data_IF_353988113521
#
_entry.id   IF_353988113521
#
_cell.length_a   1.000
_cell.length_b   1.000
_cell.length_c   1.000
_cell.angle_alpha   90.00
_cell.angle_beta   90.00
_cell.angle_gamma   90.00
#
_symmetry.space_group_name_H-M   'P 1'
#
loop_
_entity.id
_entity.type
_entity.pdbx_description
1 polymer ?
#
# COMPACT_ATOMS: atom_id res chain seq x y z
N UNK A 1 46.15 -7.23 -1.84
CA UNK A 1 44.79 -7.22 -2.22
C UNK A 1 44.52 -5.48 -1.37
N UNK A 2 44.06 -5.16 -2.44
CA UNK A 2 43.49 -3.16 -2.41
C UNK A 2 41.74 -3.40 -1.85
N UNK A 3 41.64 -2.64 -0.58
CA UNK A 3 40.67 -2.78 -0.16
C UNK A 3 39.32 -1.81 -0.96
N UNK A 4 38.55 -2.58 -1.70
CA UNK A 4 37.17 -1.05 -2.37
C UNK A 4 36.75 -0.01 -1.88
N UNK A 5 38.23 0.97 -2.19
CA UNK A 5 37.67 2.34 -1.86
C UNK A 5 36.02 2.52 -1.82
N UNK A 6 35.34 2.62 -0.40
CA UNK A 6 34.12 3.19 -0.50
C UNK A 6 33.92 4.56 -1.16
N UNK A 7 33.58 4.29 -2.78
CA UNK A 7 33.39 5.47 -3.48
C UNK A 7 32.07 6.16 -3.13
N UNK A 8 32.55 7.90 -2.38
CA UNK A 8 31.38 8.59 -2.15
C UNK A 8 30.60 8.90 -2.69
N UNK A 9 29.31 8.27 -3.30
CA UNK A 9 28.48 8.55 -4.11
C UNK A 9 28.13 10.44 -3.49
N UNK A 10 28.39 11.20 -4.55
CA UNK A 10 28.45 12.69 -4.11
C UNK A 10 26.42 12.91 -3.38
N UNK A 11 26.52 13.34 -2.24
CA UNK A 11 24.99 13.15 -1.91
C UNK A 11 24.44 14.43 -2.56
N UNK A 12 23.39 14.33 -3.17
CA UNK A 12 22.36 15.29 -3.82
C UNK A 12 22.62 16.34 -4.56
N UNK A 13 23.91 16.02 -5.60
CA UNK A 13 23.98 17.14 -6.52
C UNK A 13 22.74 17.69 -7.94
N UNK A 14 21.61 15.94 -8.27
CA UNK A 14 21.33 16.30 -8.97
C UNK A 14 20.05 16.79 -8.96
N UNK A 15 19.44 16.63 -7.72
CA UNK A 15 18.71 17.73 -7.21
C UNK A 15 18.21 18.76 -6.96
N UNK A 16 19.39 19.27 -6.39
CA UNK A 16 19.82 20.72 -6.54
C UNK A 16 20.12 21.68 -7.58
N UNK A 17 19.96 21.47 -9.02
CA UNK A 17 19.37 22.71 -9.69
C UNK A 17 18.25 22.42 -10.53
N UNK A 18 17.46 21.36 -10.35
CA UNK A 18 16.26 21.19 -10.78
C UNK A 18 15.54 20.84 -9.84
N UNK A 19 15.21 21.02 -8.54
CA UNK A 19 14.75 20.80 -7.86
C UNK A 19 13.29 21.29 -7.50
N UNK A 20 13.31 22.90 -7.60
CA UNK A 20 11.92 23.55 -7.80
C UNK A 20 11.22 23.00 -8.58
N UNK A 21 11.70 23.13 -10.07
CA UNK A 21 10.74 22.25 -11.27
C UNK A 21 10.58 21.03 -10.93
N UNK A 22 10.90 20.61 -10.47
CA UNK A 22 10.72 19.06 -9.70
C UNK A 22 9.27 18.72 -9.12
N UNK A 23 9.71 20.03 -7.75
CA UNK A 23 8.53 20.11 -6.87
C UNK A 23 7.25 20.95 -7.82
N UNK A 24 7.71 21.93 -8.35
CA UNK A 24 6.42 22.34 -8.98
C UNK A 24 6.13 21.46 -9.82
N UNK A 25 6.49 20.57 -10.98
CA UNK A 25 5.59 19.55 -11.47
C UNK A 25 4.62 18.72 -10.41
N UNK A 26 5.27 17.67 -10.00
CA UNK A 26 4.80 17.47 -8.85
C UNK A 26 3.66 17.99 -7.82
N UNK A 27 4.14 18.91 -7.23
CA UNK A 27 2.52 19.64 -6.87
C UNK A 27 1.84 20.13 -7.91
N UNK A 28 1.88 20.70 -8.96
CA UNK A 28 1.36 20.41 -9.81
C UNK A 28 0.37 19.47 -10.45
N UNK A 29 0.89 18.40 -10.20
CA UNK A 29 0.04 16.64 -10.84
C UNK A 29 -1.22 16.77 -9.82
N UNK A 30 -0.63 16.97 -8.03
CA UNK A 30 -1.01 16.52 -6.72
C UNK A 30 -2.20 17.72 -6.94
N UNK A 31 -1.92 18.93 -7.35
CA UNK A 31 -3.21 20.20 -6.74
C UNK A 31 -3.76 20.13 -7.72
N UNK A 32 -3.67 19.61 -9.25
CA UNK A 32 -4.73 19.33 -10.14
C UNK A 32 -5.66 18.10 -9.96
N UNK A 33 -5.13 17.00 -9.13
CA UNK A 33 -5.97 15.80 -8.65
C UNK A 33 -6.65 16.61 -7.28
N UNK A 34 -6.39 17.17 -6.38
CA UNK A 34 -6.75 17.39 -5.47
C UNK A 34 -7.83 18.64 -5.81
N UNK A 35 -7.89 19.54 -6.77
CA UNK A 35 -8.81 20.76 -7.52
C UNK A 35 -9.51 20.30 -8.51
N UNK A 36 -9.24 19.35 -9.07
CA UNK A 36 -10.11 18.22 -10.14
C UNK A 36 -11.47 17.66 -9.41
N UNK A 37 -12.71 17.88 -10.05
CA UNK A 37 -13.86 16.91 -9.76
C UNK A 37 -13.41 15.48 -9.71
N UNK A 38 -14.15 14.43 -8.51
CA UNK A 38 -14.90 15.06 -7.50
C UNK A 38 -14.19 16.00 -6.45
N UNK A 39 -14.30 16.80 -5.02
CA UNK A 39 -14.00 17.38 -4.94
C UNK A 39 -14.42 17.19 -3.32
N UNK A 40 -15.12 16.68 -2.77
CA UNK A 40 -15.03 15.67 -1.45
C UNK A 40 -14.44 15.07 -1.36
N UNK A 41 -13.85 15.26 0.01
CA UNK A 41 -12.74 14.20 0.49
C UNK A 41 -13.09 12.38 -0.17
N UNK A 42 -14.73 12.17 0.28
CA UNK A 42 -14.91 11.17 0.44
C UNK A 42 -15.25 10.52 -1.11
N UNK A 43 -16.02 11.84 -1.99
CA UNK A 43 -15.56 11.06 -3.26
C UNK A 43 -14.43 10.86 -4.08
N UNK A 44 -13.55 11.50 -3.67
CA UNK A 44 -11.80 11.42 -3.99
C UNK A 44 -11.28 9.91 -3.37
N UNK A 45 -11.89 9.36 -2.39
CA UNK A 45 -11.33 8.19 -1.86
C UNK A 45 -12.29 7.29 -2.69
N UNK A 46 -13.73 7.88 -3.15
CA UNK A 46 -14.12 6.61 -4.22
C UNK A 46 -13.86 6.73 -5.28
N UNK A 47 -12.73 7.74 -5.84
CA UNK A 47 -12.56 7.72 -7.25
C UNK A 47 -11.24 6.98 -7.84
N UNK A 48 -10.42 6.87 -6.18
CA UNK A 48 -8.94 6.49 -5.85
C UNK A 48 -9.54 4.36 -5.50
N UNK A 49 -10.38 4.75 -5.46
CA UNK A 49 -11.10 2.82 -5.05
C UNK A 49 -11.64 2.42 -6.58
N UNK A 50 -11.79 3.33 -7.15
CA UNK A 50 -12.44 2.82 -8.93
C UNK A 50 -11.55 2.96 -9.37
N UNK A 51 -10.25 3.03 -9.57
CA UNK A 51 -8.80 3.09 -10.36
C UNK A 51 -8.69 1.64 -9.98
N UNK A 52 -8.33 1.36 -8.37
CA UNK A 52 -7.88 0.01 -8.26
C UNK A 52 -8.39 -1.07 -7.24
N UNK A 53 -9.95 -1.11 -7.23
CA UNK A 53 -10.75 -2.10 -6.70
C UNK A 53 -12.38 -1.76 -7.75
N UNK A 54 -12.99 -2.94 -8.22
CA UNK A 54 -14.56 -3.22 -8.45
C UNK A 54 -15.01 -2.95 -8.27
N UNK A 55 -15.25 -2.23 -6.64
CA UNK A 55 -16.13 -1.70 -5.44
C UNK A 55 -17.42 -2.77 -5.92
N UNK A 56 -17.89 -3.85 -6.11
CA UNK A 56 -19.07 -4.65 -6.12
C UNK A 56 -19.45 -4.61 -4.75
N UNK A 57 -20.75 -4.24 -5.34
CA UNK A 57 -21.64 -3.62 -3.66
C UNK A 57 -21.65 -5.14 -2.84
N UNK A 58 -22.15 -6.04 -3.30
CA UNK A 58 -22.57 -7.55 -2.57
C UNK A 58 -20.96 -8.12 -1.81
N UNK A 59 -19.98 -7.20 -2.18
CA UNK A 59 -18.69 -7.81 -1.68
C UNK A 59 -17.94 -6.37 -1.08
N UNK A 60 -18.78 -5.43 -0.43
CA UNK A 60 -18.13 -4.15 0.18
C UNK A 60 -19.14 -4.08 1.13
N UNK A 61 -18.34 -3.15 2.00
CA UNK A 61 -19.10 -2.64 3.62
C UNK A 61 -19.20 -1.58 2.87
N UNK A 62 -20.60 -0.84 3.91
CA UNK A 62 -21.72 0.13 3.36
C UNK A 62 -21.25 1.23 4.30
N UNK A 63 -21.42 2.57 3.82
CA UNK A 63 -21.61 3.69 5.00
C UNK A 63 -22.19 4.51 4.30
N UNK A 64 -23.58 4.72 5.54
CA UNK A 64 -24.23 5.60 5.07
C UNK A 64 -25.48 5.12 3.53
N UNK A 65 -25.32 3.91 3.46
CA UNK A 65 -26.06 3.05 2.22
C UNK A 65 -25.14 2.82 1.25
N UNK A 66 -24.20 3.71 0.91
CA UNK A 66 -23.35 3.18 -0.48
C UNK A 66 -22.07 2.63 -0.13
N UNK A 67 -21.36 2.37 -0.91
CA UNK A 67 -20.78 0.71 -0.91
C UNK A 67 -19.06 1.91 -0.02
N UNK A 68 -18.08 1.10 0.43
CA UNK A 68 -16.65 1.55 1.04
C UNK A 68 -16.21 1.97 -0.44
N UNK A 69 -14.93 2.92 -0.50
CA UNK A 69 -14.12 3.04 -1.14
C UNK A 69 -13.77 1.61 -1.71
N UNK A 70 -13.09 1.38 -0.95
CA UNK A 70 -12.60 -0.75 -1.64
C UNK A 70 -13.80 -1.60 -1.12
N UNK A 71 -13.80 -2.82 -1.43
CA UNK A 71 -14.02 -3.86 -1.15
C UNK A 71 -13.85 -4.53 0.06
N UNK A 72 -14.52 -5.17 0.56
CA UNK A 72 -14.05 -5.62 1.71
C UNK A 72 -12.62 -6.24 1.93
N UNK A 73 -12.06 -7.15 0.75
CA UNK A 73 -11.16 -7.63 0.26
C UNK A 73 -9.31 -6.81 0.58
N UNK A 74 -9.65 -5.34 -0.50
CA UNK A 74 -9.00 -4.45 -0.55
C UNK A 74 -8.88 -3.43 0.35
N UNK A 75 -10.02 -3.36 1.42
CA UNK A 75 -9.77 -2.87 2.59
C UNK A 75 -9.13 -3.29 3.43
N UNK A 76 -9.15 -4.71 3.60
CA UNK A 76 -8.19 -5.39 4.62
C UNK A 76 -6.87 -5.80 3.89
N UNK A 77 -6.74 -5.47 2.81
CA UNK A 77 -5.06 -5.54 2.27
C UNK A 77 -4.35 -3.98 2.59
N UNK A 78 -5.16 -3.49 2.40
CA UNK A 78 -4.42 -1.75 2.43
C UNK A 78 -4.34 -0.90 4.01
N UNK A 79 -5.64 -1.61 4.76
CA UNK A 79 -5.43 -1.17 6.25
C UNK A 79 -4.60 -2.40 6.79
N UNK A 80 -4.59 -3.78 6.69
CA UNK A 80 -3.26 -4.58 6.77
C UNK A 80 -1.77 -3.96 6.33
N UNK A 81 -1.93 -3.40 5.39
CA UNK A 81 -0.25 -3.12 4.88
C UNK A 81 0.08 -1.82 5.89
N UNK A 82 -0.75 -0.98 5.85
CA UNK A 82 -0.80 0.52 6.37
C UNK A 82 -0.96 -0.14 7.90
N UNK A 83 -1.33 -0.97 8.47
CA UNK A 83 -0.96 -0.99 10.17
C UNK A 83 0.60 -1.82 10.75
N UNK A 84 1.09 -2.64 9.34
CA UNK A 84 2.63 -3.28 9.11
C UNK A 84 3.26 -1.93 8.93
N UNK A 85 3.43 -0.97 8.10
CA UNK A 85 4.75 0.11 7.58
C UNK A 85 4.22 0.92 9.49
N UNK A 86 3.36 1.26 9.50
CA UNK A 86 3.12 2.26 10.78
C UNK A 86 3.75 1.79 11.77
N UNK A 87 3.18 0.44 12.18
CA UNK A 87 3.53 -0.26 13.45
C UNK A 87 5.36 -0.61 13.61
N UNK A 88 5.76 -1.14 12.18
CA UNK A 88 7.52 -0.78 12.02
C UNK A 88 7.83 -0.10 12.17
N UNK A 89 7.29 1.30 11.45
CA UNK A 89 7.94 2.84 11.98
C UNK A 89 7.88 3.10 13.12
N UNK A 90 6.35 2.57 14.18
CA UNK A 90 6.30 2.90 15.44
C UNK A 90 7.63 2.42 16.51
N UNK A 91 7.77 0.73 16.26
CA UNK A 91 8.89 0.31 16.89
C UNK A 91 10.20 0.66 16.38
N UNK A 92 10.69 1.35 15.93
CA UNK A 92 11.86 1.96 15.03
C UNK A 92 12.65 1.36 14.28
N UNK A 93 11.80 0.75 13.43
CA UNK A 93 12.20 -0.57 12.11
C UNK A 93 12.75 0.35 10.94
N UNK A 94 12.49 1.71 10.98
CA UNK A 94 12.78 2.72 10.21
C UNK A 94 14.16 2.37 9.29
N UNK A 95 15.24 1.97 9.88
CA UNK A 95 16.48 1.20 9.14
C UNK A 95 16.92 -0.10 9.21
N UNK A 96 16.07 -0.98 9.49
CA UNK A 96 16.50 -2.44 9.51
C UNK A 96 16.10 -3.16 8.61
N UNK A 97 16.73 -3.70 7.80
CA UNK A 97 17.02 -4.22 6.32
C UNK A 97 16.91 -5.28 6.05
N UNK A 98 16.84 -6.26 7.23
CA UNK A 98 16.65 -8.32 7.05
C UNK A 98 15.53 -8.33 7.51
N UNK A 99 15.17 -9.30 5.89
CA UNK A 99 14.06 -9.98 6.17
C UNK A 99 13.67 -10.56 7.73
N UNK A 100 12.31 -10.87 8.19
CA UNK A 100 12.06 -11.79 9.30
C UNK A 100 12.70 -13.16 9.25
N UNK A 101 12.33 -13.75 10.40
CA UNK A 101 13.62 -15.37 10.59
C UNK A 101 12.60 -16.52 9.32
N UNK A 102 13.49 -17.28 8.70
CA UNK A 102 12.72 -18.02 7.69
C UNK A 102 11.15 -18.53 7.90
N UNK A 103 11.23 -19.01 9.58
CA UNK A 103 10.25 -19.29 10.03
C UNK A 103 8.64 -18.50 9.94
N UNK A 104 8.78 -17.59 10.29
CA UNK A 104 8.33 -16.05 10.72
C UNK A 104 7.35 -16.37 8.81
N UNK A 105 9.10 -16.03 7.81
CA UNK A 105 8.77 -15.62 6.60
C UNK A 105 7.83 -17.26 5.44
N UNK A 106 7.91 -18.51 6.19
CA UNK A 106 6.75 -19.32 6.04
C UNK A 106 5.31 -18.76 6.14
N UNK A 107 5.23 -18.39 7.57
CA UNK A 107 3.68 -17.75 8.47
C UNK A 107 3.41 -16.76 7.80
N UNK A 108 3.88 -15.71 6.81
CA UNK A 108 3.64 -14.71 6.23
C UNK A 108 3.25 -14.79 4.70
N UNK A 109 4.15 -15.75 4.01
CA UNK A 109 3.94 -16.36 2.77
C UNK A 109 2.17 -17.55 3.00
N UNK A 110 2.29 -17.92 4.38
CA UNK A 110 0.66 -18.91 4.04
C UNK A 110 0.13 -17.90 4.46
N UNK A 111 -0.12 -16.56 4.72
CA UNK A 111 -1.59 -15.94 5.15
C UNK A 111 -1.58 -15.28 3.80
N UNK A 112 -0.65 -15.39 2.92
CA UNK A 112 -0.76 -14.77 1.01
C UNK A 112 -1.20 -16.21 0.33
N UNK A 113 -0.81 -17.03 0.85
CA UNK A 113 -1.43 -18.34 0.24
C UNK A 113 -3.19 -18.09 0.47
N UNK A 114 -3.22 -18.36 1.78
CA UNK A 114 -4.66 -18.05 2.15
C UNK A 114 -5.19 -16.97 1.93
N UNK A 115 -4.80 -16.00 1.33
CA UNK A 115 -5.72 -14.65 0.45
C UNK A 115 -5.72 -15.38 -1.03
N UNK A 116 -4.78 -16.01 -1.22
CA UNK A 116 -4.72 -17.00 -2.86
C UNK A 116 -6.17 -17.23 -2.86
N UNK A 117 -6.28 -18.52 -1.76
CA UNK A 117 -6.92 -19.73 -2.31
C UNK A 117 -8.64 -19.00 -1.78
N UNK A 118 -8.89 -17.91 -1.00
CA UNK A 118 -10.23 -17.54 -0.78
C UNK A 118 -10.23 -16.10 -2.17
N UNK A 119 -9.22 -16.23 -3.01
CA UNK A 119 -9.47 -15.21 -4.06
C UNK A 119 -10.10 -16.43 -5.49
N UNK A 120 -9.35 -17.14 -4.69
CA UNK A 120 -9.91 -18.21 -5.75
C UNK A 120 -11.10 -18.42 -5.97
N UNK A 121 -11.89 -19.16 -4.33
CA UNK A 121 -13.07 -19.56 -4.30
C UNK A 121 -13.90 -18.25 -4.43
N UNK A 122 -13.24 -17.23 -4.39
CA UNK A 122 -14.32 -15.98 -4.40
C UNK A 122 -14.97 -16.13 -5.98
N UNK A 123 -14.04 -16.00 -7.04
CA UNK A 123 -13.79 -15.81 -8.11
C UNK A 123 -14.34 -17.04 -9.00
N UNK A 124 -14.12 -18.31 -8.56
CA UNK A 124 -15.22 -19.62 -8.95
C UNK A 124 -16.70 -19.33 -8.69
N UNK A 125 -17.08 -18.89 -7.76
CA UNK A 125 -18.43 -18.39 -7.45
C UNK A 125 -18.97 -17.42 -8.44
N UNK A 126 -18.13 -17.02 -9.35
CA UNK A 126 -19.35 -16.32 -10.50
C UNK A 126 -19.32 -17.15 -11.92
N UNK A 127 -19.24 -18.15 -11.48
CA UNK A 127 -19.22 -18.87 -12.53
C UNK A 127 -20.40 -20.30 -11.67
N UNK A 128 -21.76 -20.39 -12.07
CA UNK A 128 -22.60 -20.66 -11.63
C UNK A 128 -22.65 -22.71 -11.63
N UNK A 129 -21.67 -22.86 -13.10
CA UNK A 129 -21.34 -24.34 -12.94
C UNK A 129 -20.23 -24.81 -12.32
N UNK A 130 -19.17 -23.93 -11.90
CA UNK A 130 -18.14 -24.33 -11.28
C UNK A 130 -18.42 -24.86 -9.66
N UNK A 131 -17.78 -25.45 -9.01
CA UNK A 131 -17.99 -25.90 -7.57
C UNK A 131 -17.14 -24.74 -7.04
N UNK A 132 -17.34 -24.24 -5.79
CA UNK A 132 -16.72 -23.25 -5.03
C UNK A 132 -16.72 -23.96 -3.78
N UNK A 133 -15.87 -23.90 -2.90
CA UNK A 133 -15.62 -24.52 -1.49
C UNK A 133 -16.22 -24.26 -0.17
N UNK A 134 -16.87 -23.19 -0.42
CA UNK A 134 -17.61 -22.18 0.57
C UNK A 134 -18.58 -21.08 0.00
N UNK A 135 -19.14 -20.77 0.46
CA UNK A 135 -20.14 -19.14 0.31
C UNK A 135 -19.02 -18.16 0.39
N UNK A 136 -18.63 -17.10 -0.33
CA UNK A 136 -18.00 -16.25 -0.37
C UNK A 136 -18.41 -15.16 0.89
N UNK A 137 -18.04 -15.09 1.80
CA UNK A 137 -18.32 -13.78 2.92
C UNK A 137 -17.20 -13.13 2.88
N UNK A 138 -18.12 -11.53 3.39
CA UNK A 138 -17.21 -10.61 3.33
C UNK A 138 -15.91 -10.33 4.98
N UNK A 139 -16.69 -11.12 5.55
CA UNK A 139 -15.48 -11.31 6.86
C UNK A 139 -14.22 -11.93 6.81
N UNK A 140 -14.21 -13.09 5.86
CA UNK A 140 -13.16 -13.71 5.74
C UNK A 140 -12.29 -13.16 4.47
N UNK A 141 -13.06 -12.52 3.78
CA UNK A 141 -12.37 -11.35 2.80
C UNK A 141 -11.87 -10.61 2.89
N UNK A 142 -12.27 -9.91 4.68
CA UNK A 142 -11.23 -8.69 5.08
C UNK A 142 -10.35 -9.38 5.64
N UNK A 143 -10.28 -10.31 6.14
CA UNK A 143 -9.46 -10.84 7.03
C UNK A 143 -8.30 -11.94 6.84
N UNK A 144 -8.57 -12.30 5.02
CA UNK A 144 -7.00 -12.69 4.42
C UNK A 144 -6.52 -11.61 3.71
N UNK A 145 -7.64 -10.37 3.16
CA UNK A 145 -7.03 -9.69 2.67
C UNK A 145 -6.08 -8.71 3.74
N UNK A 146 -6.52 -8.70 5.28
CA UNK A 146 -6.14 -8.05 5.87
C UNK A 146 -4.18 -9.04 6.34
N UNK A 147 -4.39 -10.03 6.57
CA UNK A 147 -3.15 -10.66 6.68
C UNK A 147 -1.90 -10.81 5.22
N UNK A 148 -2.86 -10.56 4.74
CA UNK A 148 -2.02 -10.45 3.40
C UNK A 148 -1.48 -8.89 3.12
N UNK A 149 -2.34 -7.72 3.51
CA UNK A 149 -1.68 -6.66 3.72
C UNK A 149 -0.55 -6.70 4.77
N UNK A 150 -0.87 -7.40 5.69
CA UNK A 150 0.69 -7.51 7.10
C UNK A 150 1.45 -8.05 6.53
N UNK A 151 0.99 -8.99 5.54
CA UNK A 151 2.43 -9.87 4.83
C UNK A 151 3.52 -8.95 3.98
N UNK A 152 2.55 -7.92 2.78
CA UNK A 152 3.38 -7.27 2.15
C UNK A 152 3.96 -6.03 2.57
N UNK A 153 3.33 -5.43 3.85
CA UNK A 153 4.37 -4.56 4.70
C UNK A 153 5.81 -5.15 5.31
N UNK A 154 5.58 -6.61 5.42
CA UNK A 154 6.93 -7.16 6.38
C UNK A 154 7.82 -7.01 5.08
N UNK A 155 7.18 -7.84 3.75
CA UNK A 155 8.12 -8.06 3.35
C UNK A 155 8.70 -6.58 2.25
N UNK A 156 7.92 -5.63 1.85
CA UNK A 156 8.42 -4.88 1.08
C UNK A 156 9.12 -3.55 2.37
N UNK A 157 9.35 -3.65 3.67
CA UNK A 157 9.40 -2.91 4.59
C UNK A 157 11.22 -2.55 4.21
N UNK A 158 11.96 -3.97 4.55
CA UNK A 158 13.21 -4.22 4.51
C UNK A 158 13.48 -3.80 3.50
N UNK A 159 12.93 -4.08 1.75
CA UNK A 159 13.75 -3.34 0.78
C UNK A 159 13.18 -1.97 0.44
N UNK A 160 12.37 -1.34 0.94
CA UNK A 160 12.34 0.14 1.31
C UNK A 160 13.62 0.71 2.05
N UNK A 161 13.91 0.52 2.86
CA UNK A 161 14.95 1.04 4.01
C UNK A 161 16.06 0.63 3.38
N UNK A 162 16.36 -0.96 2.65
CA UNK A 162 17.60 -0.92 2.20
C UNK A 162 18.10 0.21 0.59
N UNK A 163 16.87 0.67 0.06
CA UNK A 163 17.04 0.88 -1.05
C UNK A 163 16.46 3.11 -0.56
N UNK A 164 16.33 3.63 0.17
CA UNK A 164 16.17 4.60 1.04
C UNK A 164 17.55 4.89 1.60
N UNK A 165 18.02 4.23 2.61
CA UNK A 165 18.82 4.94 4.08
C UNK A 165 20.28 4.56 3.27
N UNK A 166 21.40 5.49 3.18
CA UNK A 166 22.55 5.50 3.47
C UNK A 166 23.33 4.18 4.27
N UNK A 167 24.62 3.66 3.70
CA UNK A 167 24.80 2.25 4.91
C UNK A 167 25.09 2.73 6.14
N UNK A 168 25.47 3.75 6.35
CA UNK A 168 25.70 4.46 7.65
C UNK A 168 24.33 4.32 8.60
N UNK A 169 23.72 4.19 7.96
CA UNK A 169 21.95 4.63 8.92
C UNK A 169 21.09 3.10 8.92
N UNK A 170 21.56 2.35 7.95
CA UNK A 170 21.16 0.84 8.10
C UNK A 170 21.70 -0.05 9.07
N UNK A 171 20.58 -0.64 9.98
CA UNK A 171 21.21 -1.87 10.82
C UNK A 171 20.69 -3.20 10.32
N UNK A 172 21.37 -3.98 10.51
CA UNK A 172 21.47 -5.42 10.15
C UNK A 172 20.72 -5.72 11.19
N UNK A 173 19.12 -5.93 11.17
CA UNK A 173 18.32 -6.82 12.12
C UNK A 173 16.98 -6.71 11.54
N UNK A 174 16.56 -7.85 11.74
CA UNK A 174 15.29 -8.23 10.94
C UNK A 174 13.97 -7.03 11.47
N UNK A 175 13.01 -6.69 10.38
CA UNK A 175 11.97 -5.94 10.76
C UNK A 175 11.02 -6.56 11.55
N UNK A 176 10.77 -8.02 11.80
CA UNK A 176 10.08 -8.36 12.30
C UNK A 176 10.76 -9.88 13.41
N UNK A 177 11.37 -9.86 14.16
CA UNK A 177 12.12 -10.41 15.27
C UNK A 177 11.84 -11.71 15.34
N UNK A 178 10.31 -12.17 16.27
CA UNK A 178 9.93 -13.32 16.91
C UNK A 178 8.45 -13.11 16.58
N UNK A 179 7.74 -14.31 17.05
CA UNK A 179 6.59 -14.57 16.97
C UNK A 179 5.58 -13.47 18.03
N UNK A 180 6.11 -13.15 18.94
CA UNK A 180 5.80 -12.05 19.91
C UNK A 180 5.11 -10.78 19.34
N UNK A 181 6.34 -10.41 18.39
CA UNK A 181 6.37 -9.12 17.27
C UNK A 181 5.23 -9.65 16.47
N UNK A 182 4.96 -10.59 15.98
CA UNK A 182 4.48 -10.92 14.79
C UNK A 182 2.45 -11.03 16.00
N UNK A 183 2.66 -11.48 17.07
CA UNK A 183 1.44 -11.41 17.75
C UNK A 183 0.77 -9.91 17.84
N UNK A 184 2.13 -8.99 18.17
CA UNK A 184 1.39 -7.95 18.34
C UNK A 184 0.29 -7.31 16.85
N UNK A 185 1.37 -7.47 15.78
CA UNK A 185 0.70 -7.55 14.46
C UNK A 185 -0.67 -7.49 14.36
N UNK A 186 -0.91 -9.55 14.63
CA UNK A 186 -2.35 -9.93 14.95
C UNK A 186 -3.14 -9.54 15.03
N UNK A 187 -2.93 -8.76 16.98
CA UNK A 187 -3.55 -8.33 17.83
C UNK A 187 -3.87 -7.02 17.00
N UNK A 188 -3.39 -6.37 16.45
CA UNK A 188 -4.28 -5.20 15.79
C UNK A 188 -4.77 -4.93 14.39
N UNK A 189 -4.41 -6.48 13.76
CA UNK A 189 -5.34 -6.54 12.29
C UNK A 189 -6.67 -7.21 13.02
N UNK A 190 -6.72 -7.80 13.94
CA UNK A 190 -7.70 -8.45 14.81
C UNK A 190 -8.54 -7.48 15.57
N UNK A 191 -7.98 -6.15 15.95
CA UNK A 191 -8.90 -5.42 16.48
C UNK A 191 -9.34 -4.62 15.23
N UNK A 192 -8.51 -4.26 13.87
CA UNK A 192 -9.23 -3.19 12.82
C UNK A 192 -10.43 -4.16 12.39
N UNK A 193 -10.49 -5.84 12.13
CA UNK A 193 -11.42 -6.60 11.74
C UNK A 193 -12.80 -5.95 12.42
N UNK A 194 -12.16 -6.61 13.49
CA UNK A 194 -13.27 -6.08 14.58
C UNK A 194 -14.28 -4.49 14.53
N UNK A 195 -13.84 -3.67 14.50
CA UNK A 195 -14.01 -2.12 14.03
C UNK A 195 -14.73 -2.08 13.05
N UNK A 196 -14.29 -2.93 11.90
CA UNK A 196 -14.94 -2.91 10.55
C UNK A 196 -16.32 -3.53 10.50
N UNK A 197 -16.16 -4.87 11.18
CA UNK A 197 -17.47 -5.88 11.73
C UNK A 197 -18.37 -5.42 12.17
N UNK A 198 -17.81 -4.19 13.45
CA UNK A 198 -18.82 -3.27 14.02
C UNK A 198 -19.98 -2.70 13.06
N UNK A 199 -19.31 -2.06 12.06
CA UNK A 199 -20.49 -1.52 10.96
C UNK A 199 -20.67 0.03 11.38
N UNK A 200 -20.32 0.72 12.38
CA UNK A 200 -20.64 1.95 12.81
C UNK A 200 -20.06 2.95 12.33
N UNK A 201 -20.94 3.67 11.57
CA UNK A 201 -20.96 5.02 10.70
C UNK A 201 -19.64 5.84 10.94
N UNK A 202 -18.93 6.21 12.18
CA UNK A 202 -18.76 7.21 12.67
C UNK A 202 -16.73 6.10 12.26
N UNK A 203 -16.95 5.05 12.96
CA UNK A 203 -15.58 4.04 12.61
C UNK A 203 -15.35 3.90 11.01
N UNK A 204 -16.40 3.18 10.35
CA UNK A 204 -16.69 3.01 9.16
C UNK A 204 -15.66 4.49 8.05
N UNK A 205 -16.01 5.83 8.73
CA UNK A 205 -15.33 6.95 7.83
C UNK A 205 -14.19 6.98 7.80
N UNK A 206 -13.36 6.90 9.02
CA UNK A 206 -11.88 7.13 9.38
C UNK A 206 -11.01 5.94 8.54
N UNK A 207 -11.62 4.96 8.64
CA UNK A 207 -10.87 3.28 7.97
C UNK A 207 -11.56 3.50 6.50
N UNK A 208 -12.32 4.75 5.92
CA UNK A 208 -12.03 4.55 4.42
C UNK A 208 -11.08 5.41 4.05
N UNK A 209 -11.18 6.54 4.71
CA UNK A 209 -9.84 7.17 4.86
C UNK A 209 -8.87 6.78 4.95
N UNK A 210 -8.40 6.02 5.95
CA UNK A 210 -6.84 5.47 6.10
C UNK A 210 -6.72 4.29 4.87
N UNK A 211 -7.44 3.32 4.76
CA UNK A 211 -7.40 2.24 3.64
C UNK A 211 -7.37 2.85 2.53
N UNK A 212 -7.78 4.32 1.99
CA UNK A 212 -7.31 4.85 0.69
C UNK A 212 -6.04 5.42 1.11
N UNK A 213 -5.72 5.75 1.76
CA UNK A 213 -4.39 6.66 2.46
C UNK A 213 -2.96 5.05 2.20
N UNK A 214 -3.81 4.16 2.53
CA UNK A 214 -2.87 2.52 2.55
C UNK A 214 -2.78 2.11 0.75
N UNK A 215 -3.49 2.57 -0.23
CA UNK A 215 -3.49 2.92 -1.28
C UNK A 215 -2.21 3.59 -2.00
N UNK A 216 -2.81 4.77 -1.58
CA UNK A 216 -1.76 5.95 -2.01
C UNK A 216 -0.09 4.95 -1.65
N UNK A 217 0.11 5.29 -0.05
CA UNK A 217 1.14 4.99 0.57
C UNK A 217 2.10 3.45 -0.52
N UNK A 218 1.01 2.57 -0.92
CA UNK A 218 1.31 1.10 -1.25
C UNK A 218 2.08 1.48 -3.15
N UNK A 219 1.34 2.93 -3.36
CA UNK A 219 1.70 2.82 -4.76
C UNK A 219 2.63 3.95 -4.87
N UNK A 220 2.86 4.74 -3.72
CA UNK A 220 3.79 5.89 -3.57
C UNK A 220 5.17 5.25 -3.78
N UNK A 221 5.31 4.86 -2.61
CA UNK A 221 6.70 3.93 -2.33
C UNK A 221 7.32 3.28 -3.49
N UNK A 222 6.70 2.35 -4.60
CA UNK A 222 7.81 1.95 -5.68
C UNK A 222 7.96 2.98 -6.55
N UNK A 223 6.68 4.24 -6.30
CA UNK A 223 7.09 5.42 -7.44
C UNK A 223 8.10 6.13 -6.37
N UNK A 224 8.12 6.10 -5.67
CA UNK A 224 9.50 6.48 -5.09
C UNK A 224 10.87 6.09 -5.06
N UNK A 225 11.17 4.94 -5.06
CA UNK A 225 12.48 3.85 -5.50
C UNK A 225 12.68 4.12 -6.63
N UNK A 226 11.86 4.21 -7.93
CA UNK A 226 11.38 4.50 -9.04
C UNK A 226 12.87 5.74 -9.52
N UNK A 227 12.28 6.91 -8.77
CA UNK A 227 12.95 7.77 -8.74
C UNK A 227 14.39 7.70 -8.14
N UNK A 228 14.33 7.13 -7.09
CA UNK A 228 15.80 6.96 -6.70
C UNK A 228 16.87 6.08 -7.75
N UNK A 229 15.87 5.32 -8.08
CA UNK A 229 16.73 4.41 -9.24
C UNK A 229 17.22 4.98 -10.11
N UNK A 230 16.28 5.73 -10.95
CA UNK A 230 16.51 7.19 -12.04
C UNK A 230 17.23 8.13 -12.37
N UNK A 231 17.39 8.37 -10.56
CA UNK A 231 18.31 9.95 -10.56
C UNK A 231 19.70 9.15 -9.65
N UNK A 232 19.57 7.79 -9.54
CA UNK A 232 21.11 7.02 -9.24
C UNK A 232 21.57 7.25 -7.81
N UNK A 233 20.87 7.69 -6.82
CA UNK A 233 20.22 8.11 -5.89
C UNK A 233 19.32 6.66 -4.25
N UNK A 234 19.55 5.73 -5.16
CA UNK A 234 19.45 4.46 -4.10
C UNK A 234 20.41 4.86 -2.76
N UNK A 235 20.15 4.28 -2.07
CA UNK A 235 20.73 3.92 -0.58
C UNK A 235 21.64 5.25 -0.29
N UNK A 236 21.32 7.10 -0.41
CA UNK A 236 21.78 7.68 -0.46
C UNK A 236 21.47 9.12 0.57
N UNK A 237 19.85 8.67 1.28
CA UNK A 237 19.41 9.21 2.35
C UNK A 237 19.89 8.98 3.79
N UNK A 238 20.78 10.36 4.31
CA UNK A 238 20.74 10.59 5.66
C UNK A 238 20.11 10.79 6.75
N UNK A 239 19.20 11.82 6.21
CA UNK A 239 17.60 12.00 6.66
C UNK A 239 17.03 11.86 6.21
N UNK A 240 15.19 12.01 6.78
CA UNK A 240 14.32 12.09 6.58
C UNK A 240 14.14 13.18 5.28
N UNK A 241 14.58 14.28 5.23
CA UNK A 241 14.37 15.72 4.68
C UNK A 241 15.30 15.31 3.17
N UNK A 242 15.84 13.86 3.26
CA UNK A 242 16.53 13.62 1.66
C UNK A 242 15.60 12.74 0.83
N UNK A 243 14.35 12.35 1.56
CA UNK A 243 13.43 11.81 0.92
C UNK A 243 12.36 12.44 0.71
N UNK A 244 12.15 13.63 1.00
CA UNK A 244 10.97 14.66 0.95
C UNK A 244 10.82 14.64 -0.67
N UNK A 245 11.63 15.20 -1.39
CA UNK A 245 11.56 15.23 -3.07
C UNK A 245 11.54 14.23 -3.71
N UNK A 246 12.36 12.68 -2.96
CA UNK A 246 11.58 11.70 -3.97
C UNK A 246 10.12 11.19 -3.89
N UNK A 247 9.82 11.48 -2.34
CA UNK A 247 8.51 10.59 -2.15
C UNK A 247 7.45 11.35 -2.35
N UNK A 248 7.36 12.77 -2.78
CA UNK A 248 6.82 13.89 -3.34
C UNK A 248 6.57 13.69 -4.90
N UNK A 249 7.40 13.39 -5.44
CA UNK A 249 7.12 12.72 -7.06
C UNK A 249 7.02 11.49 -7.04
N UNK A 250 7.26 10.40 -6.03
CA UNK A 250 6.62 9.01 -5.85
C UNK A 250 5.43 9.09 -5.49
N UNK A 251 4.55 9.90 -4.85
CA UNK A 251 3.03 9.82 -4.85
C UNK A 251 2.63 10.76 -5.51
N UNK A 252 3.67 11.79 -6.51
CA UNK A 252 2.76 12.45 -7.81
C UNK A 252 2.54 11.22 -8.84
N UNK A 253 3.56 10.71 -9.27
CA UNK A 253 3.61 9.30 -10.34
C UNK A 253 2.40 8.43 -9.75
N UNK A 254 2.08 8.28 -8.12
CA UNK A 254 0.83 6.93 -7.69
C UNK A 254 -0.71 7.76 -8.24
N UNK A 255 -0.62 8.76 -8.21
CA UNK A 255 -1.65 9.63 -8.49
C UNK A 255 -1.69 9.73 -10.22
N UNK A 256 -0.87 9.96 -10.93
CA UNK A 256 -0.44 9.65 -12.13
C UNK A 256 -1.20 8.36 -12.76
N UNK A 257 -0.56 7.31 -11.96
CA UNK A 257 -1.08 5.36 -12.33
C UNK A 257 -2.78 5.97 -11.72
N UNK A 258 -3.28 5.80 -10.63
CA UNK A 258 -4.39 5.73 -10.27
C UNK A 258 -5.35 6.64 -11.21
N UNK A 259 -5.04 8.03 -11.73
CA UNK A 259 -6.08 8.94 -12.94
C UNK A 259 -5.46 7.88 -14.01
N UNK A 260 -4.59 7.42 -14.66
CA UNK A 260 -4.62 6.46 -15.78
C UNK A 260 -5.40 4.91 -15.68
N UNK A 261 -5.30 4.57 -14.46
CA UNK A 261 -6.17 3.48 -14.54
C UNK A 261 -7.51 3.30 -14.39
N UNK A 262 -7.97 4.32 -13.77
CA UNK A 262 -9.13 4.81 -13.13
C UNK A 262 -10.27 4.99 -15.07
N UNK A 263 -9.31 6.04 -15.58
CA UNK A 263 -9.91 6.40 -16.73
C UNK A 263 -9.62 5.75 -17.89
N UNK A 264 -8.82 4.64 -17.94
CA UNK A 264 -7.97 3.08 -19.13
C UNK A 264 -9.87 2.60 -18.64
N UNK A 265 -10.29 2.28 -17.24
CA UNK A 265 -11.18 1.95 -16.75
C UNK A 265 -12.82 2.23 -17.56
N UNK A 266 -12.75 3.47 -17.27
CA UNK A 266 -14.01 4.60 -17.71
C UNK A 266 -14.12 4.39 -19.00
N UNK A 267 -13.00 4.91 -19.91
CA UNK A 267 -13.67 4.11 -21.24
C UNK A 267 -13.31 2.46 -21.71
N UNK A 268 -13.05 1.79 -21.06
CA UNK A 268 -13.19 -0.05 -21.54
C UNK A 268 -14.99 -0.31 -20.87
N UNK A 269 -15.20 0.76 -19.85
CA UNK A 269 -16.88 0.24 -19.30
C UNK A 269 -17.51 1.26 -20.58
N UNK A 270 -17.16 1.95 -20.95
CA UNK A 270 -17.98 2.78 -22.32
C UNK A 270 -17.96 2.19 -23.33
N UNK A 271 -17.04 1.66 -23.88
CA UNK A 271 -16.68 1.33 -25.15
C UNK A 271 -17.06 -0.76 -25.50
N UNK A 272 -17.39 -1.22 -24.13
CA UNK A 272 -17.89 -2.45 -23.90
C UNK A 272 -18.93 -3.00 -23.43
N UNK A 273 -19.36 -2.03 -22.25
CA UNK A 273 -20.80 -2.06 -21.71
C UNK A 273 -20.20 -3.10 -20.51
N UNK A 274 -19.60 -3.64 -20.54
CA UNK A 274 -19.08 -4.43 -19.09
C UNK A 274 -18.68 -3.61 -17.95
N UNK A 275 -19.14 -4.33 -16.92
CA UNK A 275 -18.77 -3.82 -15.63
C UNK A 275 -17.10 -4.27 -14.80
N UNK A 276 -16.19 -3.73 -15.80
CA UNK A 276 -15.23 -3.87 -15.27
C UNK A 276 -14.69 -3.10 -13.65
#
# INVERSE_FOLDING_TARGET
>A
MTEPSLHSKPALASFTKKRWLMLTASALVIAVFLFSPPLTLLDKTQAIGYAVCHQIPARSFHLAGQPLPLCARCTGIYLGALLGIVGMALMRRCHSVEFPPRALLITLLAFTGLMGIDGVNSYLSFFPKLPHLYEPQNWLRLTTGSLHGLTMSALVFPIINGGFWHASRIKMEPVIKNFRELLLFLGGVMGIILIVLWQQPFLLYPLALLSTLGVLLMLSIPGTMFVLILTRQEGAARTWSDLILPGVMGLAIAILIIEAMGGIRAILIGATGLPL
#
